data_IF_141690855387
#
_entry.id   IF_141690855387
#
_cell.length_a   1.000
_cell.length_b   1.000
_cell.length_c   1.000
_cell.angle_alpha   90.00
_cell.angle_beta   90.00
_cell.angle_gamma   90.00
#
_symmetry.space_group_name_H-M   'P 1'
#
loop_
_entity.id
_entity.type
_entity.pdbx_description
1 polymer ?
#
# COMPACT_ATOMS: atom_id res chain seq x y z
N UNK A 1 -6.00 -4.49 -20.70
CA UNK A 1 -5.29 -4.65 -19.42
C UNK A 1 -5.04 -2.52 -18.72
N UNK A 2 -6.44 -2.52 -18.01
CA UNK A 2 -6.29 -1.32 -17.82
C UNK A 2 -4.85 -1.23 -16.13
N UNK A 3 -4.28 -0.65 -16.14
CA UNK A 3 -3.25 -0.18 -15.41
C UNK A 3 -3.72 -0.15 -13.94
N UNK A 4 -3.28 -0.40 -12.73
CA UNK A 4 -3.72 -0.72 -11.45
C UNK A 4 -2.38 -0.45 -10.50
N UNK A 5 -2.63 0.71 -9.39
CA UNK A 5 -2.17 0.81 -8.09
C UNK A 5 -2.50 -0.07 -7.24
N UNK A 6 -1.74 -0.98 -6.97
CA UNK A 6 -1.55 -2.00 -5.63
C UNK A 6 -1.14 -1.92 -4.34
N UNK A 7 -1.88 -1.71 -3.74
CA UNK A 7 -0.98 -2.19 -2.16
C UNK A 7 -1.21 -3.30 -1.44
N UNK A 8 -0.55 -3.76 -0.21
CA UNK A 8 -0.28 -4.78 0.13
C UNK A 8 0.26 -4.50 1.90
N UNK A 9 -0.97 -4.73 2.39
CA UNK A 9 -0.89 -4.08 4.22
C UNK A 9 -0.36 -5.71 4.48
N UNK A 10 0.72 -6.01 5.79
CA UNK A 10 1.20 -7.05 6.48
C UNK A 10 0.75 -7.10 7.52
N UNK A 11 0.47 -5.73 8.36
CA UNK A 11 0.13 -5.08 9.60
C UNK A 11 -1.23 -6.01 9.97
N UNK A 12 -1.69 -6.56 11.35
CA UNK A 12 -3.00 -6.78 11.56
C UNK A 12 -3.64 -6.20 11.73
N UNK A 13 -4.31 -5.66 10.66
CA UNK A 13 -5.39 -4.68 10.71
C UNK A 13 -7.12 -5.20 9.88
N UNK A 14 -8.01 -4.23 10.50
CA UNK A 14 -9.64 -4.66 9.89
C UNK A 14 -9.34 -3.54 8.78
N UNK A 15 -10.85 -4.50 8.01
CA UNK A 15 -11.10 -3.45 6.82
C UNK A 15 -11.63 -2.21 7.03
N UNK A 16 -12.31 -1.89 8.33
CA UNK A 16 -12.46 -1.40 8.98
C UNK A 16 -11.77 0.05 9.37
N UNK A 17 -10.08 0.15 9.80
CA UNK A 17 -9.70 1.00 9.47
C UNK A 17 -9.13 1.56 8.99
N UNK A 18 -9.00 1.07 7.51
CA UNK A 18 -8.65 1.98 5.72
C UNK A 18 -10.70 2.58 5.66
N UNK A 19 -11.29 2.12 6.02
CA UNK A 19 -12.48 2.86 5.73
C UNK A 19 -11.97 4.07 6.52
N UNK A 20 -12.16 4.35 7.96
CA UNK A 20 -11.57 5.17 8.98
C UNK A 20 -10.43 5.83 8.31
N UNK A 21 -9.74 5.75 7.81
CA UNK A 21 -8.11 6.73 7.21
C UNK A 21 -9.14 7.17 5.97
N UNK A 22 -9.73 6.78 5.17
CA UNK A 22 -10.41 7.41 3.94
C UNK A 22 -11.17 8.59 4.38
N UNK A 23 -12.36 7.94 5.33
CA UNK A 23 -13.25 9.09 5.52
C UNK A 23 -12.41 10.15 6.66
N UNK A 24 -10.97 10.10 7.29
CA UNK A 24 -10.50 11.32 8.35
C UNK A 24 -9.42 12.03 7.11
N UNK A 25 -9.05 11.42 6.14
CA UNK A 25 -7.75 12.31 5.48
C UNK A 25 -8.21 12.68 3.77
N UNK A 26 -9.28 11.66 3.36
CA UNK A 26 -9.51 12.23 1.59
C UNK A 26 -10.97 12.55 1.51
N UNK A 27 -11.66 11.66 2.28
CA UNK A 27 -13.65 11.77 1.73
C UNK A 27 -14.18 12.14 3.20
N UNK A 28 -15.01 12.78 4.01
CA UNK A 28 -15.65 13.25 5.07
C UNK A 28 -17.08 12.19 4.66
N UNK A 29 -17.63 12.31 3.68
CA UNK A 29 -18.66 11.35 2.57
C UNK A 29 -18.33 9.90 2.05
N UNK A 30 -17.68 9.71 2.28
CA UNK A 30 -17.12 8.36 1.39
C UNK A 30 -18.09 7.00 1.76
N UNK A 31 -18.77 6.51 0.83
CA UNK A 31 -19.72 5.35 0.87
C UNK A 31 -18.71 4.18 1.19
N UNK A 32 -19.42 3.35 1.58
CA UNK A 32 -18.91 1.65 1.60
C UNK A 32 -19.80 0.75 1.40
N UNK A 33 -19.08 -0.45 0.58
CA UNK A 33 -19.94 -1.63 0.05
C UNK A 33 -19.22 -2.23 0.95
N UNK A 34 -19.94 -3.43 1.32
CA UNK A 34 -19.03 -5.05 1.86
C UNK A 34 -19.67 -5.70 1.32
N UNK A 35 -18.78 -6.97 0.74
CA UNK A 35 -19.48 -8.01 0.56
C UNK A 35 -19.09 -9.22 0.96
N UNK A 36 -19.87 -10.02 1.38
CA UNK A 36 -20.11 -11.35 2.16
C UNK A 36 -19.35 -12.60 1.04
N UNK A 37 -17.96 -13.47 1.39
CA UNK A 37 -17.83 -14.75 0.66
C UNK A 37 -19.11 -15.48 0.77
N UNK A 38 -18.42 -16.94 0.34
CA UNK A 38 -19.63 -17.86 0.64
C UNK A 38 -19.56 -18.43 1.97
N UNK A 39 -18.65 -18.18 2.57
CA UNK A 39 -18.43 -18.65 4.22
C UNK A 39 -19.15 -17.59 5.11
N UNK A 40 -19.85 -16.78 4.38
CA UNK A 40 -20.36 -15.60 5.60
C UNK A 40 -19.35 -14.02 6.07
N UNK A 41 -17.84 -14.81 5.53
CA UNK A 41 -16.83 -13.95 6.07
C UNK A 41 -16.97 -12.44 4.99
N UNK A 42 -16.91 -11.33 5.90
CA UNK A 42 -16.88 -9.97 5.40
C UNK A 42 -15.70 -9.49 4.95
N UNK A 43 -15.11 -10.24 4.37
CA UNK A 43 -13.15 -9.67 4.03
C UNK A 43 -13.15 -9.00 2.58
N UNK A 44 -14.01 -8.62 1.97
CA UNK A 44 -14.09 -7.78 1.37
C UNK A 44 -15.13 -6.68 1.12
N UNK A 45 -14.19 -5.50 0.96
CA UNK A 45 -14.66 -4.14 1.14
C UNK A 45 -14.47 -3.21 -0.21
N UNK A 46 -15.17 -2.45 -0.91
CA UNK A 46 -15.23 -1.21 -1.94
C UNK A 46 -15.41 -0.05 -1.07
N UNK A 47 -14.66 1.26 -0.96
CA UNK A 47 -14.28 2.43 -0.57
C UNK A 47 -14.86 3.38 -1.68
N UNK A 48 -15.95 3.95 -2.28
CA UNK A 48 -15.78 5.00 -3.04
C UNK A 48 -15.76 6.23 -2.56
N UNK A 49 -14.85 7.26 -2.79
CA UNK A 49 -14.50 8.40 -2.20
C UNK A 49 -14.28 9.65 -3.46
N UNK A 50 -14.00 10.98 -3.32
CA UNK A 50 -13.96 12.27 -3.87
C UNK A 50 -12.61 12.24 -2.88
N UNK A 51 -11.16 12.49 -4.30
CA UNK A 51 -10.11 12.91 -3.79
C UNK A 51 -9.63 14.04 -4.71
N UNK A 52 -9.64 15.20 -4.28
CA UNK A 52 -8.89 16.30 -4.93
C UNK A 52 -9.82 16.40 -6.58
N UNK A 53 -11.14 16.53 -6.50
CA UNK A 53 -11.93 16.52 -7.74
C UNK A 53 -12.02 15.12 -8.49
N UNK A 54 -11.19 13.63 -7.93
CA UNK A 54 -11.47 12.85 -8.71
C UNK A 54 -12.24 11.86 -8.14
N UNK A 55 -13.38 10.98 -8.46
CA UNK A 55 -14.09 9.85 -8.13
C UNK A 55 -13.28 9.01 -7.90
N UNK A 56 -13.41 8.24 -7.17
CA UNK A 56 -12.22 7.08 -6.58
C UNK A 56 -13.17 5.70 -6.31
N UNK A 57 -12.49 4.45 -6.55
CA UNK A 57 -12.87 3.18 -6.11
C UNK A 57 -11.48 2.48 -5.80
N UNK A 58 -11.49 2.70 -4.51
CA UNK A 58 -10.37 1.57 -3.99
C UNK A 58 -11.09 0.12 -3.64
N UNK A 59 -11.33 -0.98 -4.13
CA UNK A 59 -11.34 -2.25 -3.52
C UNK A 59 -10.10 -2.90 -2.68
N UNK A 60 -10.92 -3.52 -1.26
CA UNK A 60 -9.78 -4.12 -0.44
C UNK A 60 -10.24 -5.44 -0.44
N UNK A 61 -9.71 -6.44 0.04
CA UNK A 61 -9.66 -7.65 0.54
C UNK A 61 -8.77 -8.66 1.34
N UNK A 62 -9.01 -9.00 2.21
CA UNK A 62 -8.19 -10.09 3.31
C UNK A 62 -7.87 -11.19 2.75
N UNK A 63 -7.16 -11.83 2.54
CA UNK A 63 -6.80 -12.78 2.18
C UNK A 63 -4.74 -13.57 2.61
N UNK A 64 -4.92 -14.77 2.84
CA UNK A 64 -3.73 -15.58 3.09
C UNK A 64 -2.46 -15.80 1.38
N UNK A 65 -1.60 -15.00 1.59
CA UNK A 65 -0.63 -15.34 0.98
C UNK A 65 0.93 -15.48 1.27
N UNK A 66 1.72 -16.24 0.37
CA UNK A 66 3.04 -16.33 0.84
C UNK A 66 4.13 -15.27 0.17
N UNK A 67 3.13 -14.34 -0.50
CA UNK A 67 4.05 -13.07 -0.64
C UNK A 67 4.43 -12.34 0.16
N UNK A 68 4.92 -11.95 -0.33
CA UNK A 68 6.26 -11.18 0.67
C UNK A 68 6.99 -11.81 1.96
N UNK A 69 6.29 -13.16 2.30
CA UNK A 69 7.05 -14.19 3.61
C UNK A 69 8.00 -14.23 3.29
N UNK A 70 9.13 -14.41 4.30
CA UNK A 70 10.47 -14.60 4.50
C UNK A 70 10.57 -16.49 4.44
N UNK A 71 9.76 -16.77 5.23
CA UNK A 71 9.47 -18.38 5.67
C UNK A 71 8.76 -18.96 4.64
N UNK A 72 8.46 -18.03 3.18
CA UNK A 72 7.18 -19.59 2.60
C UNK A 72 6.20 -19.32 3.29
N UNK A 73 5.82 -19.23 4.81
CA UNK A 73 4.51 -19.60 5.14
C UNK A 73 3.57 -18.95 4.56
N UNK A 74 2.45 -19.00 4.65
CA UNK A 74 0.93 -18.28 3.90
C UNK A 74 0.58 -17.35 5.19
N UNK A 75 1.00 -16.01 4.67
CA UNK A 75 0.61 -15.02 6.43
C UNK A 75 -0.85 -13.94 5.70
N UNK A 76 -1.16 -13.48 6.79
CA UNK A 76 -2.85 -13.20 6.42
C UNK A 76 -2.23 -11.68 5.65
N UNK A 77 -2.85 -11.31 4.50
CA UNK A 77 -2.11 -9.94 3.70
C UNK A 77 -3.84 -9.23 3.78
N UNK A 78 -3.29 -7.75 3.59
CA UNK A 78 -4.77 -6.93 2.97
C UNK A 78 -4.49 -6.45 1.67
N UNK A 79 -5.14 -6.85 0.68
CA UNK A 79 -4.81 -6.38 -0.61
C UNK A 79 -5.35 -5.03 -0.84
N UNK A 80 -4.79 -4.05 -1.89
CA UNK A 80 -5.76 -2.91 -2.13
C UNK A 80 -5.35 -2.53 -3.44
N UNK A 81 -6.19 -2.83 -4.47
CA UNK A 81 -6.80 -2.21 -5.49
C UNK A 81 -7.22 -0.73 -6.15
N UNK A 82 -6.61 -0.12 -6.59
CA UNK A 82 -6.76 1.61 -7.27
C UNK A 82 -6.77 1.37 -8.64
N UNK A 83 -7.46 1.71 -9.88
CA UNK A 83 -7.10 2.35 -10.63
C UNK A 83 -5.69 2.99 -11.29
N UNK A 84 -5.33 3.07 -11.85
CA UNK A 84 -3.95 3.95 -12.46
C UNK A 84 -3.81 4.84 -12.88
N UNK A 85 -4.71 6.31 -12.77
CA UNK A 85 -4.85 7.52 -13.03
C UNK A 85 -4.27 8.82 -11.94
N UNK A 86 -4.46 10.20 -12.20
CA UNK A 86 -4.96 10.74 -11.66
C UNK A 86 -3.61 11.23 -10.22
N UNK A 87 -4.49 11.00 -8.91
CA UNK A 87 -4.07 10.97 -7.62
C UNK A 87 -3.69 9.18 -7.25
N UNK A 88 -3.72 8.34 -7.88
CA UNK A 88 -3.35 6.76 -7.49
C UNK A 88 -2.11 6.93 -6.83
N UNK A 89 -1.35 7.36 -7.14
CA UNK A 89 -0.08 6.75 -6.35
C UNK A 89 0.09 7.55 -4.99
N UNK A 90 -0.76 8.81 -5.44
CA UNK A 90 -0.34 9.81 -3.71
C UNK A 90 -1.27 9.47 -2.50
N UNK A 91 -3.00 8.46 -3.72
CA UNK A 91 -3.83 7.59 -2.48
C UNK A 91 -3.13 6.57 -1.65
N UNK A 92 -2.71 5.99 -2.35
CA UNK A 92 -2.18 4.77 -1.98
C UNK A 92 -1.04 4.69 -1.39
N UNK A 93 -0.13 5.86 -1.37
CA UNK A 93 1.32 5.32 -0.51
C UNK A 93 0.93 6.49 0.57
N UNK A 94 -0.33 7.18 0.67
CA UNK A 94 -0.80 7.64 2.14
C UNK A 94 -1.22 6.70 2.90
N UNK A 95 -2.27 5.85 2.18
CA UNK A 95 -2.11 4.56 2.85
C UNK A 95 -1.54 3.58 3.26
N UNK A 96 -0.68 3.65 2.82
CA UNK A 96 0.48 2.60 2.85
C UNK A 96 1.67 2.84 3.89
N UNK A 97 1.71 4.50 3.72
CA UNK A 97 2.46 5.09 5.27
C UNK A 97 1.93 4.63 5.94
N UNK A 98 0.43 5.09 6.29
CA UNK A 98 -0.17 5.05 7.34
C UNK A 98 0.04 3.18 8.11
N UNK A 99 0.16 2.59 7.23
CA UNK A 99 -0.41 1.25 7.79
C UNK A 99 1.17 -0.12 7.69
N UNK A 100 2.18 0.79 7.16
CA UNK A 100 3.18 0.07 6.41
C UNK A 100 2.42 -1.17 5.54
N UNK A 101 3.62 -1.42 4.94
CA UNK A 101 3.46 -2.54 3.83
C UNK A 101 3.96 -2.27 2.58
N UNK A 102 3.79 -2.86 1.57
CA UNK A 102 4.03 -2.95 0.08
C UNK A 102 3.71 -1.68 -0.49
N UNK A 103 4.57 -1.47 -1.80
CA UNK A 103 3.68 -0.42 -3.22
C UNK A 103 3.97 -1.05 -4.31
N UNK A 104 2.69 -1.15 -5.02
CA UNK A 104 3.37 -1.29 -6.51
C UNK A 104 2.31 -0.12 -6.98
N UNK A 105 3.38 0.76 -7.79
CA UNK A 105 2.72 1.84 -8.59
C UNK A 105 1.95 1.79 -9.88
N UNK A 106 2.45 0.91 -10.70
CA UNK A 106 2.07 0.27 -11.74
C UNK A 106 2.04 -1.20 -12.15
N UNK A 107 1.68 -1.92 -12.21
CA UNK A 107 1.51 -3.23 -12.47
C UNK A 107 1.50 -4.12 -13.66
N UNK A 108 1.25 -2.93 -14.53
CA UNK A 108 1.79 -3.13 -15.95
C UNK A 108 3.28 -3.05 -16.75
N UNK A 109 4.33 -2.25 -15.50
CA UNK A 109 5.48 -2.21 -15.69
C UNK A 109 6.89 -3.20 -15.14
N UNK A 110 8.10 -2.73 -15.23
CA UNK A 110 8.83 -3.49 -14.88
C UNK A 110 9.23 -3.33 -13.11
N UNK A 111 8.68 -2.64 -12.85
CA UNK A 111 9.09 -1.91 -11.20
C UNK A 111 8.76 -3.15 -10.34
N UNK A 112 8.83 -3.66 -9.55
CA UNK A 112 8.55 -4.96 -8.34
C UNK A 112 7.60 -3.60 -7.07
N UNK A 113 6.90 -4.43 -6.56
CA UNK A 113 6.19 -3.80 -5.12
C UNK A 113 7.84 -3.53 -4.02
N UNK A 114 7.66 -2.30 -3.83
CA UNK A 114 8.98 -1.62 -3.09
C UNK A 114 7.62 -1.25 -1.15
N UNK A 115 8.85 -1.52 -0.32
CA UNK A 115 8.04 -1.30 1.22
C UNK A 115 8.41 -0.06 1.55
N UNK A 116 7.15 0.19 2.27
CA UNK A 116 7.56 1.64 3.18
C UNK A 116 7.26 1.30 4.67
N UNK A 117 7.54 1.73 5.59
CA UNK A 117 7.59 1.80 7.22
C UNK A 117 6.42 2.57 7.21
N UNK A 118 5.83 2.42 8.41
CA UNK A 118 4.73 3.19 9.12
C UNK A 118 5.18 4.59 9.59
N UNK A 119 4.71 5.50 8.84
CA UNK A 119 4.66 6.89 9.14
C UNK A 119 3.42 7.34 9.71
N UNK A 120 3.19 7.46 11.02
CA UNK A 120 1.94 7.51 11.47
C UNK A 120 2.32 8.94 11.30
N UNK A 121 0.71 9.99 11.19
CA UNK A 121 0.43 11.24 11.02
C UNK A 121 0.07 11.84 10.05
N UNK A 122 0.00 10.88 9.26
CA UNK A 122 -0.67 11.45 7.73
C UNK A 122 0.25 12.09 6.82
N UNK A 123 1.24 11.91 7.47
CA UNK A 123 2.29 12.34 6.17
C UNK A 123 2.95 11.82 5.30
N UNK A 124 2.55 12.18 3.33
CA UNK A 124 2.60 11.44 2.47
C UNK A 124 4.37 11.65 2.27
N UNK A 125 5.17 10.39 2.64
CA UNK A 125 6.68 10.05 2.20
C UNK A 125 6.88 10.92 0.68
N UNK A 126 7.88 11.82 0.84
CA UNK A 126 8.28 11.65 -0.46
C UNK A 126 9.56 10.97 -0.46
N UNK A 127 9.22 9.84 -1.56
CA UNK A 127 9.60 8.67 -2.36
C UNK A 127 10.59 9.13 -3.32
N UNK A 128 12.14 9.09 -3.27
CA UNK A 128 12.71 9.71 -4.00
C UNK A 128 13.51 8.15 -4.14
N UNK A 129 12.93 7.53 -5.87
CA UNK A 129 13.49 6.39 -6.58
C UNK A 129 14.76 6.66 -7.40
N UNK A 130 15.92 6.17 -7.31
CA UNK A 130 17.27 6.37 -8.06
C UNK A 130 18.02 5.03 -8.14
N UNK A 131 18.49 4.98 -9.11
CA UNK A 131 19.53 4.35 -9.49
C UNK A 131 20.43 3.70 -8.29
N UNK A 132 21.19 2.86 -8.45
CA UNK A 132 22.40 2.30 -7.22
C UNK A 132 23.63 3.59 -7.95
N UNK A 133 24.06 3.59 -9.55
CA UNK A 133 24.33 4.36 -10.32
C UNK A 133 24.31 6.50 -9.86
N UNK A 134 23.25 6.80 -9.81
CA UNK A 134 23.04 7.86 -9.48
C UNK A 134 23.10 7.99 -7.83
N UNK A 135 23.06 6.63 -7.17
CA UNK A 135 23.19 7.45 -6.26
C UNK A 135 24.76 7.82 -5.37
N UNK A 136 25.59 6.45 -5.92
CA UNK A 136 26.81 6.73 -5.89
C UNK A 136 27.26 7.87 -6.73
N UNK A 137 27.21 8.48 -7.76
CA UNK A 137 27.13 9.81 -8.33
C UNK A 137 27.05 11.11 -7.40
N UNK A 138 25.88 11.09 -6.64
CA UNK A 138 25.36 11.91 -5.69
C UNK A 138 26.51 11.84 -4.35
N UNK A 139 26.59 10.87 -4.01
CA UNK A 139 27.30 10.79 -3.03
C UNK A 139 28.86 11.12 -2.83
N UNK A 140 29.25 11.06 -4.64
CA UNK A 140 30.37 11.31 -4.59
C UNK A 140 31.77 10.01 -4.54
N UNK A 141 31.14 9.26 -4.88
CA UNK A 141 31.87 7.98 -4.38
C UNK A 141 31.04 6.08 -4.57
N UNK A 142 31.81 5.18 -3.94
CA UNK A 142 30.79 3.72 -4.04
C UNK A 142 29.90 3.57 -2.46
N UNK A 143 28.36 3.62 -2.82
CA UNK A 143 27.69 3.47 -1.48
C UNK A 143 27.62 1.83 -1.63
N UNK A 144 28.14 1.64 -0.04
CA UNK A 144 27.91 0.16 0.04
C UNK A 144 26.70 0.12 1.31
N UNK A 145 25.74 -0.42 1.24
CA UNK A 145 24.43 -0.57 1.51
C UNK A 145 24.40 -1.63 2.43
N UNK A 146 24.43 -1.28 3.81
CA UNK A 146 24.46 -2.36 5.01
C UNK A 146 23.27 -2.42 5.57
N UNK A 147 22.41 -3.36 5.80
CA UNK A 147 21.01 -3.51 6.14
C UNK A 147 21.13 -3.67 7.49
N UNK A 148 20.62 -2.81 8.50
CA UNK A 148 20.47 -3.36 9.84
C UNK A 148 19.42 -4.25 9.72
N UNK A 149 20.28 -5.68 9.69
CA UNK A 149 19.27 -6.76 10.33
C UNK A 149 19.48 -6.78 11.96
N UNK A 150 18.78 -6.36 12.53
CA UNK A 150 18.37 -6.10 14.08
C UNK A 150 17.23 -4.69 14.64
N UNK A 151 16.06 -5.70 14.32
CA UNK A 151 14.81 -5.00 15.06
C UNK A 151 13.31 -5.25 14.59
N UNK A 152 13.61 -6.89 14.99
CA UNK A 152 12.26 -7.88 15.22
C UNK A 152 12.61 -9.19 15.68
N UNK A 153 12.76 -9.24 16.93
CA UNK A 153 12.37 -10.75 17.65
C UNK A 153 12.54 -10.49 19.44
N UNK A 154 11.05 -10.05 19.51
CA UNK A 154 10.39 -10.15 21.07
C UNK A 154 9.33 -10.51 21.03
#
# INVERSE_FOLDING_TARGET
MTAKTHGYITKEIELEQIYRFILRYFDPEAKVNRYENRFGESNEMAVYFTYKGEERRLFSMIYKSRKFSKTGEKKRLIFLDLDYWGHSVEIMRSIISFFSGWMDENDCDKEGPYYIDEQPDGVVPNIIKITRKELNKRMGGMVVIIDDDDEDEE
#
